data_IF_815243104127
#
_entry.id   IF_815243104127
#
_cell.length_a   1.000
_cell.length_b   1.000
_cell.length_c   1.000
_cell.angle_alpha   90.00
_cell.angle_beta   90.00
_cell.angle_gamma   90.00
#
_symmetry.space_group_name_H-M   'P 1'
#
loop_
_entity.id
_entity.type
_entity.pdbx_description
1 polymer ?
#
# COMPACT_ATOMS: atom_id res chain seq x y z
N UNK A 1 29.51 -49.61 -103.31
CA UNK A 1 30.70 -49.14 -102.63
C UNK A 1 31.25 -47.26 -103.17
N UNK A 2 31.90 -46.90 -101.84
CA UNK A 2 32.59 -47.12 -100.58
C UNK A 2 31.69 -45.75 -100.00
N UNK A 3 30.99 -46.22 -98.51
CA UNK A 3 30.24 -46.23 -97.70
C UNK A 3 31.29 -45.76 -96.07
N UNK A 4 32.15 -44.90 -96.39
CA UNK A 4 33.13 -44.59 -95.21
C UNK A 4 33.53 -43.07 -95.33
N UNK A 5 33.37 -42.17 -96.46
CA UNK A 5 33.67 -41.08 -96.60
C UNK A 5 33.09 -39.74 -95.97
N UNK A 6 31.58 -40.02 -96.30
CA UNK A 6 30.13 -39.71 -95.74
C UNK A 6 30.30 -39.69 -93.81
N UNK A 7 30.78 -40.59 -93.69
CA UNK A 7 30.60 -40.89 -92.14
C UNK A 7 31.77 -40.08 -91.20
N UNK A 8 32.80 -40.11 -91.79
CA UNK A 8 34.02 -39.44 -91.14
C UNK A 8 33.84 -37.75 -91.75
N UNK A 9 33.49 -37.44 -92.42
CA UNK A 9 32.95 -36.06 -93.22
C UNK A 9 31.43 -35.36 -92.17
N UNK A 10 30.48 -36.58 -91.81
CA UNK A 10 29.68 -35.85 -90.82
C UNK A 10 30.28 -36.30 -89.37
N UNK A 11 31.01 -36.72 -89.19
CA UNK A 11 31.92 -36.71 -87.54
C UNK A 11 32.66 -35.39 -87.64
N UNK A 12 33.51 -35.19 -88.44
CA UNK A 12 34.24 -33.89 -88.60
C UNK A 12 33.34 -32.80 -88.44
N UNK A 13 32.35 -32.54 -88.90
CA UNK A 13 31.18 -31.29 -89.04
C UNK A 13 30.61 -31.70 -87.74
N UNK A 14 30.07 -32.41 -86.94
CA UNK A 14 29.76 -32.82 -85.96
C UNK A 14 30.57 -32.16 -84.93
N UNK A 15 32.00 -32.62 -85.19
CA UNK A 15 32.73 -32.89 -83.72
C UNK A 15 33.18 -31.22 -83.91
N UNK A 16 32.90 -30.19 -85.01
CA UNK A 16 33.19 -29.14 -85.18
C UNK A 16 32.24 -28.03 -84.93
N UNK A 17 30.96 -28.16 -84.99
CA UNK A 17 29.89 -28.19 -84.23
C UNK A 17 29.97 -27.90 -82.42
N UNK A 18 29.97 -29.26 -82.14
CA UNK A 18 30.50 -29.33 -80.58
C UNK A 18 31.57 -28.04 -80.05
N UNK A 19 32.47 -28.78 -80.74
CA UNK A 19 33.89 -27.38 -80.53
C UNK A 19 33.37 -25.71 -80.51
N UNK A 20 32.80 -25.59 -81.66
CA UNK A 20 32.25 -24.30 -81.47
C UNK A 20 31.01 -24.24 -80.60
N UNK A 21 30.43 -24.91 -80.09
CA UNK A 21 29.47 -24.99 -79.14
C UNK A 21 30.41 -24.80 -77.83
N UNK A 22 30.99 -25.37 -77.49
CA UNK A 22 31.94 -25.93 -76.08
C UNK A 22 32.42 -24.47 -76.31
N UNK A 23 32.90 -24.06 -77.40
CA UNK A 23 33.39 -22.40 -77.45
C UNK A 23 32.85 -21.09 -77.10
N UNK A 24 31.41 -21.56 -77.42
CA UNK A 24 30.35 -20.72 -77.11
C UNK A 24 29.88 -20.30 -75.86
N UNK A 25 29.96 -21.93 -75.25
CA UNK A 25 29.69 -21.97 -74.22
C UNK A 25 30.76 -21.35 -73.02
N UNK A 26 31.83 -21.88 -72.89
CA UNK A 26 33.11 -21.34 -72.31
C UNK A 26 33.02 -19.88 -72.77
N UNK A 27 32.74 -19.00 -73.22
CA UNK A 27 32.48 -17.65 -73.82
C UNK A 27 31.37 -17.12 -73.27
N UNK A 28 30.38 -17.92 -72.85
CA UNK A 28 28.93 -17.65 -72.43
C UNK A 28 29.29 -17.35 -70.65
N UNK A 29 30.30 -18.52 -70.13
CA UNK A 29 30.18 -18.76 -68.83
C UNK A 29 31.54 -17.36 -68.45
N UNK A 30 32.52 -17.27 -69.40
CA UNK A 30 33.50 -16.44 -68.70
C UNK A 30 33.21 -15.02 -68.61
N UNK A 31 32.09 -14.62 -69.69
CA UNK A 31 31.10 -13.61 -69.35
C UNK A 31 30.29 -13.22 -68.87
N UNK A 32 29.73 -14.73 -67.94
CA UNK A 32 28.74 -14.42 -66.71
C UNK A 32 29.46 -14.97 -65.68
N UNK A 33 31.09 -15.29 -65.54
CA UNK A 33 31.86 -15.06 -64.53
C UNK A 33 32.09 -13.97 -64.02
N UNK A 34 32.51 -13.10 -65.06
CA UNK A 34 32.73 -11.25 -65.34
C UNK A 34 31.51 -10.65 -64.37
N UNK A 35 30.48 -10.99 -65.16
CA UNK A 35 29.11 -10.37 -64.50
C UNK A 35 28.88 -10.69 -63.03
N UNK A 36 29.45 -11.88 -62.41
CA UNK A 36 29.37 -12.41 -61.09
C UNK A 36 29.77 -11.75 -60.47
N UNK A 37 31.42 -11.62 -60.81
CA UNK A 37 32.42 -10.94 -59.92
C UNK A 37 32.43 -9.18 -59.96
N UNK A 38 31.93 -8.40 -61.39
CA UNK A 38 31.38 -7.42 -60.86
C UNK A 38 30.20 -6.64 -60.21
N UNK A 39 29.44 -7.86 -60.44
CA UNK A 39 27.91 -7.99 -59.79
C UNK A 39 28.39 -8.02 -57.80
N UNK A 40 29.57 -8.91 -56.92
CA UNK A 40 29.54 -8.99 -55.84
C UNK A 40 30.37 -7.65 -55.66
N UNK A 41 31.21 -7.35 -56.41
CA UNK A 41 31.99 -5.52 -56.13
C UNK A 41 31.20 -4.47 -55.98
N UNK A 42 30.16 -4.56 -56.83
CA UNK A 42 28.71 -3.89 -56.94
C UNK A 42 28.52 -4.01 -55.83
N UNK A 43 27.88 -5.05 -55.49
CA UNK A 43 26.95 -5.28 -54.05
C UNK A 43 27.88 -4.85 -53.01
N UNK A 44 29.70 -4.92 -52.48
CA UNK A 44 30.13 -4.66 -51.43
C UNK A 44 29.82 -3.14 -51.68
N UNK A 45 30.13 -2.16 -52.89
CA UNK A 45 30.31 -0.91 -52.85
C UNK A 45 28.93 -0.39 -52.61
N UNK A 46 27.92 -1.42 -52.81
CA UNK A 46 26.10 -0.69 -52.61
C UNK A 46 26.04 -0.62 -50.74
N UNK A 47 26.68 -1.94 -50.27
CA UNK A 47 26.68 -2.03 -48.53
C UNK A 47 27.42 -0.93 -48.18
N UNK A 48 28.79 -0.64 -48.91
CA UNK A 48 29.56 -0.02 -48.36
C UNK A 48 28.86 1.65 -48.21
N UNK A 49 28.22 1.98 -49.25
CA UNK A 49 27.44 3.45 -49.70
C UNK A 49 26.58 3.31 -48.73
N UNK A 50 25.73 2.34 -48.47
CA UNK A 50 24.43 2.07 -47.56
C UNK A 50 25.09 2.50 -46.19
N UNK A 51 26.09 1.79 -45.79
CA UNK A 51 26.61 1.93 -44.14
C UNK A 51 26.59 3.71 -43.91
N UNK A 52 27.39 3.91 -44.93
CA UNK A 52 28.28 5.07 -45.02
C UNK A 52 26.83 6.00 -44.89
N UNK A 53 25.74 6.40 -45.76
CA UNK A 53 24.31 6.77 -45.44
C UNK A 53 23.75 6.55 -44.37
N UNK A 54 23.71 5.13 -43.81
CA UNK A 54 23.02 4.62 -42.29
C UNK A 54 23.73 5.43 -41.54
N UNK A 55 24.86 5.20 -41.45
CA UNK A 55 25.76 6.26 -40.43
C UNK A 55 25.64 7.63 -40.33
N UNK A 56 25.85 8.53 -41.82
CA UNK A 56 25.60 9.99 -41.67
C UNK A 56 23.90 10.11 -41.29
N UNK A 57 23.06 9.21 -41.51
CA UNK A 57 21.28 9.63 -41.02
C UNK A 57 21.32 8.97 -39.41
N UNK A 58 22.05 7.91 -38.42
CA UNK A 58 21.35 8.01 -37.33
C UNK A 58 22.94 8.22 -35.94
N UNK A 59 24.10 8.46 -36.58
CA UNK A 59 25.14 8.80 -35.81
C UNK A 59 24.85 10.29 -35.60
N UNK A 60 24.48 11.34 -35.82
CA UNK A 60 23.87 12.23 -35.13
C UNK A 60 22.31 11.84 -34.27
N UNK A 61 22.10 11.60 -34.68
CA UNK A 61 20.39 10.90 -33.86
C UNK A 61 21.40 10.32 -32.50
N UNK A 62 22.23 9.60 -32.79
CA UNK A 62 22.48 8.99 -31.66
C UNK A 62 23.60 9.89 -30.71
N UNK A 63 23.83 10.71 -30.89
CA UNK A 63 24.93 11.49 -30.51
C UNK A 63 23.83 12.21 -29.70
N UNK A 64 22.74 13.09 -30.25
CA UNK A 64 21.80 13.67 -29.57
C UNK A 64 20.91 12.73 -28.59
N UNK A 65 20.82 11.72 -28.56
CA UNK A 65 20.30 10.75 -27.40
C UNK A 65 21.46 10.71 -26.30
N UNK A 66 22.41 10.41 -26.85
CA UNK A 66 24.03 10.53 -25.48
C UNK A 66 23.57 11.93 -24.68
N UNK A 67 23.54 12.70 -25.71
CA UNK A 67 23.31 14.19 -24.86
C UNK A 67 22.47 14.02 -23.80
N UNK A 68 21.13 13.95 -24.55
CA UNK A 68 20.02 13.85 -23.36
C UNK A 68 20.28 12.92 -22.41
N UNK A 69 20.31 11.74 -22.59
CA UNK A 69 20.61 10.56 -21.42
C UNK A 69 21.81 10.97 -20.60
N UNK A 70 22.67 11.83 -21.23
CA UNK A 70 23.88 12.33 -20.42
C UNK A 70 23.75 13.42 -19.60
N UNK A 71 22.87 14.56 -19.53
CA UNK A 71 21.79 15.91 -19.12
C UNK A 71 20.68 15.28 -18.39
N UNK A 72 20.32 14.00 -18.04
CA UNK A 72 19.15 13.75 -17.39
C UNK A 72 20.43 12.72 -16.40
N UNK A 73 20.76 12.13 -16.72
CA UNK A 73 21.29 11.10 -15.62
C UNK A 73 22.29 12.65 -14.50
N UNK A 74 22.79 13.74 -15.22
CA UNK A 74 23.60 14.50 -14.88
C UNK A 74 22.61 15.64 -13.63
N UNK A 75 21.21 15.75 -14.06
CA UNK A 75 20.45 16.75 -13.40
C UNK A 75 20.11 15.31 -12.35
N UNK A 76 19.45 13.86 -12.60
CA UNK A 76 19.01 13.11 -11.42
C UNK A 76 20.36 13.05 -10.61
N UNK A 77 21.94 12.98 -10.49
CA UNK A 77 22.69 12.72 -9.77
C UNK A 77 22.40 14.19 -8.78
N UNK A 78 22.35 15.78 -9.50
CA UNK A 78 22.09 16.57 -8.91
C UNK A 78 21.33 16.67 -8.00
N UNK A 79 20.25 16.06 -8.33
CA UNK A 79 19.19 16.02 -7.43
C UNK A 79 19.14 15.15 -6.01
N UNK A 80 19.84 13.86 -6.40
CA UNK A 80 20.02 13.14 -5.33
C UNK A 80 21.13 13.97 -4.60
N UNK A 81 22.43 14.36 -5.41
CA UNK A 81 23.06 14.72 -3.87
C UNK A 81 22.39 16.03 -3.11
N UNK A 82 21.81 16.62 -3.72
CA UNK A 82 20.88 17.62 -2.92
C UNK A 82 20.30 17.62 -2.06
N UNK A 83 19.53 16.07 -2.18
CA UNK A 83 18.52 15.14 -1.16
C UNK A 83 19.44 14.70 -0.16
N UNK A 84 20.47 14.26 -0.63
CA UNK A 84 21.80 14.03 0.81
C UNK A 84 22.37 14.81 1.27
N UNK A 85 22.04 16.04 1.01
CA UNK A 85 22.96 17.36 1.39
C UNK A 85 21.96 17.56 2.57
N UNK A 86 20.38 17.83 2.31
CA UNK A 86 19.45 17.57 2.95
C UNK A 86 18.86 17.04 4.16
N UNK A 87 19.43 15.81 3.54
CA UNK A 87 19.49 14.55 4.24
C UNK A 87 20.95 14.59 5.87
N UNK A 88 21.76 14.79 5.38
CA UNK A 88 23.09 15.31 6.21
C UNK A 88 22.64 16.11 7.42
N UNK A 89 22.21 17.63 6.45
CA UNK A 89 22.03 18.62 7.35
C UNK A 89 20.85 18.31 8.73
N UNK A 90 19.82 17.74 8.29
CA UNK A 90 18.83 17.00 8.94
C UNK A 90 19.15 16.37 9.97
N UNK A 91 20.05 15.14 9.53
CA UNK A 91 20.89 14.24 10.70
C UNK A 91 21.14 14.82 11.89
N UNK A 92 22.20 15.92 10.97
CA UNK A 92 23.30 16.77 12.38
C UNK A 92 22.62 17.74 13.20
N UNK A 93 21.23 17.90 12.65
CA UNK A 93 19.88 18.93 13.39
C UNK A 93 19.33 18.05 14.46
N UNK A 94 19.40 16.93 14.04
CA UNK A 94 18.68 16.01 14.93
C UNK A 94 19.73 15.19 15.93
N UNK A 95 20.83 15.21 15.73
CA UNK A 95 22.15 14.78 16.75
C UNK A 95 22.24 16.00 17.60
N UNK A 96 22.32 16.98 17.02
CA UNK A 96 22.49 18.38 18.21
C UNK A 96 21.40 18.66 19.19
N UNK A 97 19.91 18.37 18.49
CA UNK A 97 19.03 18.44 19.48
C UNK A 97 18.96 17.03 20.55
N UNK A 98 19.46 15.75 19.83
CA UNK A 98 19.56 15.07 21.14
C UNK A 98 20.26 14.95 22.19
N UNK A 99 21.74 15.49 21.43
CA UNK A 99 22.81 15.65 22.87
C UNK A 99 21.76 17.00 23.56
N UNK A 100 21.74 17.89 23.07
CA UNK A 100 20.99 19.34 24.18
C UNK A 100 19.94 18.64 24.93
N UNK A 101 18.94 17.65 24.73
CA UNK A 101 18.02 16.92 25.33
C UNK A 101 18.82 16.31 26.29
N UNK A 102 19.97 15.24 26.27
CA UNK A 102 20.58 14.68 27.07
C UNK A 102 21.27 15.55 27.92
N UNK A 103 22.05 16.31 28.05
CA UNK A 103 22.48 17.50 28.39
C UNK A 103 21.28 17.93 29.52
N UNK A 104 20.38 18.37 29.12
CA UNK A 104 19.40 19.20 30.14
C UNK A 104 18.69 17.74 31.09
N UNK A 105 18.73 16.91 30.69
CA UNK A 105 18.06 15.75 31.59
C UNK A 105 18.90 15.47 32.41
N UNK A 106 20.61 15.35 31.84
CA UNK A 106 21.79 15.41 33.14
C UNK A 106 21.42 16.32 33.85
N UNK A 107 21.36 17.40 34.01
CA UNK A 107 21.24 18.75 34.30
C UNK A 107 19.94 18.63 35.46
N UNK A 108 19.04 18.31 35.15
CA UNK A 108 17.83 17.97 35.95
C UNK A 108 17.89 16.72 36.69
N UNK A 109 18.80 16.10 36.65
CA UNK A 109 19.03 14.43 37.13
C UNK A 109 19.83 15.07 38.19
N UNK A 110 21.02 16.09 38.34
CA UNK A 110 21.86 16.50 38.96
C UNK A 110 21.61 17.37 39.95
N UNK A 111 20.28 18.89 39.61
CA UNK A 111 19.06 19.23 39.94
C UNK A 111 18.70 18.48 41.41
N UNK A 112 18.04 17.46 40.83
CA UNK A 112 17.05 16.81 41.94
C UNK A 112 18.36 16.22 42.87
N UNK A 113 19.24 15.19 42.50
CA UNK A 113 20.04 14.91 43.41
C UNK A 113 20.63 16.20 44.88
N UNK A 114 20.74 17.27 43.96
CA UNK A 114 21.10 18.27 45.06
C UNK A 114 19.95 18.54 45.50
N UNK A 115 18.89 18.78 45.20
CA UNK A 115 17.40 18.73 46.51
C UNK A 115 17.53 17.53 47.19
N UNK A 116 17.21 16.34 46.95
CA UNK A 116 17.37 15.29 48.00
C UNK A 116 18.43 14.77 48.96
N UNK A 117 19.73 15.91 48.48
CA UNK A 117 20.92 15.28 49.30
C UNK A 117 20.49 16.46 50.29
N UNK A 118 19.94 18.03 50.02
CA UNK A 118 19.85 18.62 51.27
C UNK A 118 18.35 18.07 51.74
N UNK A 119 17.51 17.83 51.70
CA UNK A 119 16.53 17.29 52.29
C UNK A 119 17.34 16.19 53.22
N UNK A 120 17.89 15.06 52.67
CA UNK A 120 18.67 13.85 53.40
C UNK A 120 19.09 14.03 54.60
N UNK A 121 20.32 15.54 54.49
CA UNK A 121 20.80 16.04 55.33
C UNK A 121 19.90 16.78 56.58
N UNK A 122 19.02 17.80 56.26
CA UNK A 122 17.97 18.48 57.28
C UNK A 122 17.38 17.43 57.78
N UNK A 123 16.66 15.97 57.28
CA UNK A 123 16.23 14.49 58.12
C UNK A 123 17.11 14.42 59.18
N UNK A 124 18.93 13.90 58.73
CA UNK A 124 19.41 13.62 59.52
C UNK A 124 20.05 14.55 60.56
N UNK A 125 19.73 15.77 60.06
CA UNK A 125 20.33 16.75 61.58
C UNK A 125 18.82 16.88 62.54
N UNK A 126 17.70 16.98 61.97
CA UNK A 126 16.87 16.40 63.15
C UNK A 126 16.75 15.08 63.71
N UNK A 127 16.46 14.42 63.30
CA UNK A 127 16.74 12.66 63.97
C UNK A 127 18.41 12.94 65.12
N UNK A 128 19.51 13.39 64.40
CA UNK A 128 20.67 13.82 65.35
C UNK A 128 20.16 14.34 66.69
N UNK A 129 19.24 15.50 66.73
CA UNK A 129 18.82 16.57 67.78
C UNK A 129 18.01 16.27 68.15
N UNK A 130 16.65 15.45 67.83
CA UNK A 130 16.02 13.97 68.73
C UNK A 130 16.67 13.63 69.65
N UNK A 131 18.12 12.92 69.13
CA UNK A 131 18.94 11.83 69.66
C UNK A 131 19.46 12.21 70.97
N UNK A 132 19.88 13.54 70.51
CA UNK A 132 20.71 14.06 71.23
C UNK A 132 19.61 14.78 72.75
N UNK A 133 18.23 15.49 72.51
CA UNK A 133 17.80 15.89 73.20
C UNK A 133 17.02 14.76 74.19
N UNK A 134 16.95 13.02 73.71
CA UNK A 134 16.41 12.45 74.36
C UNK A 134 17.54 11.92 75.47
N UNK A 135 18.73 11.82 74.71
CA UNK A 135 19.99 11.05 75.62
C UNK A 135 20.17 12.29 76.28
N UNK A 136 20.02 13.69 76.44
CA UNK A 136 20.54 14.29 77.40
C UNK A 136 19.06 14.57 78.77
N UNK A 137 17.78 14.32 78.48
CA UNK A 137 16.85 14.04 79.19
C UNK A 137 17.01 12.73 80.00
N UNK A 138 17.31 11.51 79.41
CA UNK A 138 17.81 10.35 80.14
C UNK A 138 18.95 10.76 80.99
N UNK A 139 19.82 11.15 80.89
CA UNK A 139 20.69 11.63 81.74
C UNK A 139 20.38 12.46 82.97
N UNK A 140 19.83 13.72 82.80
CA UNK A 140 19.31 14.78 83.76
C UNK A 140 18.36 13.40 85.02
N UNK A 141 17.34 12.78 84.21
CA UNK A 141 16.52 11.67 84.91
C UNK A 141 17.49 10.35 85.79
N UNK A 142 18.86 10.32 85.24
CA UNK A 142 19.60 9.10 85.69
C UNK A 142 20.41 10.36 86.85
N UNK A 143 20.69 11.35 86.40
CA UNK A 143 21.12 12.03 87.82
C UNK A 143 20.14 12.02 88.70
N UNK A 144 19.23 12.41 88.77
CA UNK A 144 17.80 12.82 89.30
C UNK A 144 17.78 11.53 90.42
N UNK A 145 17.65 10.47 89.55
CA UNK A 145 17.60 8.91 90.51
C UNK A 145 18.80 8.64 91.11
N UNK A 146 20.12 9.15 90.58
CA UNK A 146 21.11 8.74 91.67
C UNK A 146 21.34 9.78 92.33
N UNK A 147 20.98 10.85 92.79
CA UNK A 147 20.71 11.60 93.88
C UNK A 147 19.37 11.16 94.93
N UNK A 148 18.50 10.98 94.72
CA UNK A 148 17.26 10.18 95.51
C UNK A 148 17.62 8.83 96.10
N UNK A 149 18.60 7.81 95.04
CA UNK A 149 19.19 6.71 95.73
C UNK A 149 20.39 6.78 96.55
N UNK A 150 21.03 8.12 96.69
CA UNK A 150 22.10 8.60 97.87
C UNK A 150 21.39 8.89 98.88
N UNK A 151 20.42 9.75 99.09
CA UNK A 151 19.92 10.36 100.15
C UNK A 151 19.09 9.07 100.72
N UNK A 152 18.69 8.36 100.15
CA UNK A 152 18.15 7.12 100.79
C UNK A 152 18.86 6.38 101.36
N UNK A 153 20.41 5.93 100.98
CA UNK A 153 21.51 4.74 101.26
C UNK A 153 21.69 5.82 102.73
N UNK A 154 21.79 6.94 103.14
CA UNK A 154 22.41 7.45 103.90
C UNK A 154 21.24 7.68 104.94
N UNK A 155 20.16 8.03 104.77
CA UNK A 155 19.26 7.85 105.40
C UNK A 155 19.21 6.05 106.49
N UNK A 156 18.94 5.23 105.54
CA UNK A 156 18.67 3.69 105.78
C UNK A 156 20.59 3.68 106.65
N UNK A 157 20.99 4.08 106.35
CA UNK A 157 22.67 3.60 107.35
C UNK A 157 22.46 4.15 108.32
N UNK A 158 22.02 5.33 108.54
CA UNK A 158 21.66 6.12 110.01
C UNK A 158 20.58 5.09 110.91
N UNK A 159 19.71 5.09 110.23
CA UNK A 159 18.69 3.95 110.79
C UNK A 159 19.61 2.68 111.90
N UNK A 160 20.05 2.03 110.38
CA UNK A 160 21.05 0.87 111.10
C UNK A 160 22.14 0.92 111.93
N UNK A 161 22.73 1.89 112.04
CA UNK A 161 23.68 2.65 112.84
C UNK A 161 22.94 2.88 114.79
N UNK A 162 21.40 2.98 114.42
CA UNK A 162 21.12 3.24 115.80
C UNK A 162 20.22 1.95 116.15
N UNK A 163 20.02 1.56 115.08
CA UNK A 163 19.40 -0.21 115.85
C UNK A 163 20.34 -1.21 116.19
N UNK A 164 21.67 -1.06 115.80
CA UNK A 164 22.50 -1.40 116.30
C UNK A 164 23.34 -1.33 117.67
N UNK A 165 23.23 -0.18 118.15
CA UNK A 165 23.31 0.56 119.24
C UNK A 165 22.62 0.06 120.47
N UNK A 166 20.90 0.09 120.15
CA UNK A 166 19.91 -0.40 120.87
C UNK A 166 20.47 -1.90 121.37
N UNK A 167 20.68 -2.58 119.84
CA UNK A 167 20.99 -4.49 120.13
C UNK A 167 21.62 -4.80 121.51
N UNK A 168 23.02 -4.02 121.13
CA UNK A 168 24.26 -4.04 121.99
C UNK A 168 23.54 -3.22 123.71
N UNK A 169 23.07 -2.38 123.94
CA UNK A 169 22.71 -2.09 125.19
C UNK A 169 21.40 -3.30 125.38
N UNK A 170 20.74 -4.27 124.69
CA UNK A 170 19.87 -5.39 125.58
C UNK A 170 20.63 -6.53 125.87
N UNK A 171 22.03 -6.64 124.73
CA UNK A 171 22.66 -7.90 125.17
C UNK A 171 22.84 -7.51 126.32
N UNK A 172 23.76 -6.68 126.73
CA UNK A 172 24.62 -6.30 127.90
C UNK A 172 23.68 -5.98 128.99
N UNK A 173 22.21 -5.87 128.99
CA UNK A 173 21.57 -6.16 129.93
C UNK A 173 21.59 -7.27 130.41
N UNK A 174 20.72 -8.02 129.44
CA UNK A 174 20.46 -9.94 129.73
C UNK A 174 21.59 -10.43 130.05
N UNK A 175 22.76 -10.50 129.81
CA UNK A 175 24.04 -11.12 130.16
C UNK A 175 24.46 -10.79 131.78
N UNK A 176 24.19 -9.52 132.32
CA UNK A 176 24.50 -8.79 133.55
C UNK A 176 23.82 -9.51 134.76
N UNK A 177 21.73 -9.78 134.04
CA UNK A 177 21.00 -10.16 134.78
C UNK A 177 21.10 -12.12 134.74
N UNK A 178 21.45 -12.61 134.46
CA UNK A 178 21.83 -14.34 134.09
C UNK A 178 22.78 -14.97 134.95
N UNK A 179 23.95 -13.96 134.84
CA UNK A 179 25.45 -15.23 135.67
C UNK A 179 24.54 -14.95 137.11
N UNK A 180 24.03 -14.54 137.97
CA UNK A 180 23.74 -14.68 139.24
C UNK A 180 22.57 -16.24 139.80
N UNK A 181 22.46 -16.43 138.54
CA UNK A 181 21.04 -17.42 139.54
C UNK A 181 21.26 -18.95 138.77
N UNK A 182 22.09 -19.16 138.14
CA UNK A 182 22.56 -20.51 136.90
C UNK A 182 23.41 -21.53 137.70
N UNK A 183 24.72 -21.36 138.41
CA UNK A 183 25.65 -22.28 139.14
C UNK A 183 24.96 -22.99 139.90
N UNK A 184 23.88 -22.92 140.95
CA UNK A 184 23.25 -23.40 141.84
C UNK A 184 22.20 -24.82 141.38
N UNK A 185 21.93 -24.71 140.40
CA UNK A 185 21.11 -25.87 139.73
C UNK A 185 20.95 -26.01 138.98
N UNK A 186 22.38 -26.14 138.60
CA UNK A 186 22.91 -26.94 137.28
C UNK A 186 23.02 -28.68 137.23
N UNK A 187 23.34 -28.80 138.69
CA UNK A 187 23.38 -30.68 138.13
C UNK A 187 22.12 -31.19 138.88
N UNK A 188 20.85 -30.92 139.66
CA UNK A 188 19.78 -31.40 139.84
C UNK A 188 18.64 -31.46 138.61
N UNK A 189 18.81 -30.24 137.55
CA UNK A 189 18.02 -29.97 135.96
C UNK A 189 18.70 -30.39 135.36
N UNK A 190 20.20 -31.18 134.95
CA UNK A 190 19.80 -31.99 134.21
C UNK A 190 19.66 -33.85 133.96
N UNK A 191 19.16 -34.48 135.03
CA UNK A 191 18.50 -35.70 135.02
C UNK A 191 16.94 -35.81 134.60
N UNK A 192 16.48 -34.21 135.21
CA UNK A 192 15.23 -33.66 134.64
C UNK A 192 14.96 -33.44 132.66
N UNK A 193 16.05 -32.73 132.46
CA UNK A 193 15.94 -32.47 131.41
C UNK A 193 16.27 -33.56 130.86
N UNK A 194 17.13 -34.40 130.94
CA UNK A 194 17.16 -35.83 130.03
C UNK A 194 15.92 -37.24 130.48
N UNK A 195 15.57 -37.08 130.98
CA UNK A 195 13.90 -37.62 131.03
C UNK A 195 12.84 -36.75 130.21
N UNK A 196 12.98 -35.35 130.27
CA UNK A 196 11.80 -34.96 129.23
C UNK A 196 12.19 -34.73 128.03
N UNK A 197 13.64 -34.59 127.76
CA UNK A 197 14.09 -34.73 126.27
C UNK A 197 13.79 -36.42 125.58
N UNK A 198 14.22 -37.50 126.38
CA UNK A 198 13.01 -38.51 125.82
C UNK A 198 11.97 -38.30 125.62
N UNK A 199 10.95 -37.90 126.41
CA UNK A 199 9.69 -37.62 126.18
C UNK A 199 9.03 -37.10 124.95
N UNK A 200 9.75 -35.78 124.40
CA UNK A 200 9.86 -34.86 123.87
C UNK A 200 10.40 -35.28 122.16
N UNK A 201 11.46 -36.21 122.15
CA UNK A 201 11.87 -36.92 121.23
C UNK A 201 10.96 -37.87 120.56
N UNK A 202 9.99 -38.73 121.41
CA UNK A 202 8.94 -39.92 121.34
C UNK A 202 7.71 -39.02 120.90
N UNK A 203 7.31 -37.64 121.28
CA UNK A 203 6.34 -36.67 120.23
C UNK A 203 6.87 -36.76 119.24
N UNK A 204 8.06 -35.76 118.79
CA UNK A 204 8.87 -35.68 117.48
C UNK A 204 8.91 -36.36 116.77
N UNK A 205 9.11 -37.94 117.26
CA UNK A 205 9.17 -38.88 116.37
C UNK A 205 7.34 -39.10 115.72
N UNK A 206 7.02 -39.49 116.50
CA UNK A 206 5.25 -39.34 116.16
C UNK A 206 4.89 -38.34 115.39
N UNK A 207 4.99 -36.99 115.35
CA UNK A 207 4.82 -36.41 114.89
C UNK A 207 5.29 -36.25 113.59
N UNK A 208 6.54 -36.67 113.39
CA UNK A 208 7.17 -37.20 112.20
C UNK A 208 6.86 -37.83 111.00
N UNK A 209 6.61 -39.45 111.91
CA UNK A 209 6.28 -40.22 111.48
C UNK A 209 4.26 -40.11 110.72
N UNK A 210 3.53 -39.04 111.54
CA UNK A 210 2.24 -38.34 111.17
C UNK A 210 2.21 -37.88 110.06
N UNK A 211 3.57 -37.01 110.08
CA UNK A 211 4.25 -35.83 108.40
C UNK A 211 4.11 -36.59 107.66
N UNK A 212 5.37 -37.71 107.54
CA UNK A 212 5.73 -38.87 106.35
C UNK A 212 4.28 -39.34 106.11
N UNK A 213 3.38 -39.71 106.54
CA UNK A 213 2.10 -40.35 106.65
C UNK A 213 1.28 -39.71 105.54
N UNK A 214 1.13 -38.34 106.05
CA UNK A 214 0.16 -37.31 105.74
C UNK A 214 0.87 -36.87 103.84
N UNK A 215 2.55 -36.84 103.77
CA UNK A 215 2.99 -36.33 102.95
C UNK A 215 2.73 -37.73 101.69
N UNK A 216 3.03 -38.59 102.51
CA UNK A 216 3.03 -40.14 101.33
C UNK A 216 1.62 -40.15 100.87
N UNK A 217 0.60 -40.00 101.55
CA UNK A 217 -0.75 -40.05 101.24
C UNK A 217 -1.21 -39.12 100.19
N UNK A 218 -0.05 -37.87 100.20
CA UNK A 218 -0.44 -36.23 99.59
C UNK A 218 0.04 -37.25 98.21
N UNK A 219 1.29 -37.60 98.18
CA UNK A 219 1.74 -37.38 96.97
C UNK A 219 1.37 -39.20 96.09
N UNK A 220 0.60 -40.18 96.90
CA UNK A 220 -0.14 -41.00 96.33
C UNK A 220 -1.07 -40.52 95.21
N UNK A 221 -1.89 -39.53 96.13
CA UNK A 221 -3.19 -39.27 95.87
C UNK A 221 -3.12 -37.85 94.51
N UNK A 222 -1.66 -37.43 94.32
CA UNK A 222 -1.40 -36.41 93.47
C UNK A 222 -0.70 -36.58 92.06
N UNK A 223 -0.10 -38.04 92.42
CA UNK A 223 0.73 -38.23 91.44
C UNK A 223 0.28 -39.22 90.11
N UNK A 224 -1.69 -39.74 90.18
CA UNK A 224 -2.09 -39.69 89.04
C UNK A 224 -2.21 -38.42 88.47
N UNK A 225 -2.64 -37.24 89.02
CA UNK A 225 -2.82 -35.93 88.10
C UNK A 225 -1.47 -35.47 87.77
N UNK A 226 -1.03 -35.79 88.77
CA UNK A 226 0.97 -35.44 88.26
C UNK A 226 1.20 -35.87 86.79
N UNK A 227 0.79 -37.22 87.00
CA UNK A 227 1.07 -38.20 85.55
C UNK A 227 0.16 -37.33 84.21
N UNK A 228 -1.12 -37.08 84.40
CA UNK A 228 -2.12 -36.64 83.35
C UNK A 228 -1.56 -35.25 83.33
N UNK A 229 -0.74 -34.04 84.06
CA UNK A 229 -0.48 -33.10 83.68
C UNK A 229 0.34 -32.89 82.62
N UNK A 230 1.34 -33.96 83.24
CA UNK A 230 2.78 -34.14 82.79
C UNK A 230 2.51 -34.43 80.95
N UNK A 231 1.35 -35.59 80.72
CA UNK A 231 1.10 -35.95 79.12
C UNK A 231 0.80 -34.96 78.59
N UNK A 232 -0.52 -34.49 79.51
CA UNK A 232 -1.26 -33.50 78.75
C UNK A 232 0.10 -31.97 78.58
N UNK A 233 0.43 -31.71 78.87
CA UNK A 233 1.80 -30.61 78.86
C UNK A 233 2.73 -30.90 77.95
N UNK A 234 3.57 -32.56 77.68
CA UNK A 234 4.24 -33.04 76.81
C UNK A 234 3.48 -32.60 75.34
N UNK A 235 2.17 -33.25 75.22
CA UNK A 235 1.39 -33.11 74.05
C UNK A 235 1.34 -31.30 73.77
N UNK A 236 0.84 -30.48 74.36
CA UNK A 236 0.48 -29.12 74.23
C UNK A 236 1.94 -28.59 73.84
N UNK A 237 2.91 -28.78 74.74
CA UNK A 237 4.34 -28.25 74.00
C UNK A 237 4.79 -29.19 72.52
N UNK A 238 4.90 -30.18 72.07
CA UNK A 238 4.43 -30.96 70.83
C UNK A 238 3.48 -30.04 69.81
N UNK A 239 2.32 -30.03 70.65
CA UNK A 239 1.38 -28.99 69.63
C UNK A 239 2.19 -27.45 69.18
N UNK A 240 2.52 -27.00 70.15
CA UNK A 240 3.14 -25.56 70.18
C UNK A 240 4.06 -26.08 68.98
N UNK A 241 4.92 -26.29 69.11
CA UNK A 241 5.93 -26.43 67.65
C UNK A 241 6.01 -26.83 66.27
N UNK A 242 4.37 -27.48 66.35
CA UNK A 242 4.10 -27.81 65.00
C UNK A 242 3.27 -26.32 64.65
N UNK A 243 2.89 -26.15 65.52
CA UNK A 243 1.77 -24.94 65.22
C UNK A 243 2.78 -23.98 64.47
N UNK A 244 3.48 -23.31 65.46
CA UNK A 244 4.91 -22.29 65.04
C UNK A 244 5.26 -22.53 63.63
N UNK A 245 5.42 -24.14 63.05
CA UNK A 245 6.24 -24.66 61.87
C UNK A 245 5.09 -24.00 61.00
N UNK A 246 4.28 -24.45 61.04
CA UNK A 246 2.72 -24.19 60.31
C UNK A 246 2.73 -22.75 59.91
N UNK A 247 2.95 -22.07 61.10
CA UNK A 247 2.37 -20.41 61.03
C UNK A 247 3.63 -19.94 59.83
N UNK A 248 4.84 -20.47 60.31
CA UNK A 248 6.44 -19.75 58.94
C UNK A 248 6.04 -20.70 57.54
N UNK A 249 5.02 -22.06 57.59
CA UNK A 249 5.12 -22.42 56.48
C UNK A 249 4.21 -21.80 55.74
N UNK A 250 2.97 -21.02 56.53
CA UNK A 250 1.72 -20.80 56.00
C UNK A 250 2.05 -19.04 55.03
N UNK A 251 3.11 -18.33 56.11
CA UNK A 251 3.70 -17.24 55.39
C UNK A 251 4.14 -17.24 54.45
N UNK A 252 5.21 -18.46 54.47
CA UNK A 252 5.97 -18.61 52.93
C UNK A 252 5.12 -19.01 51.83
N UNK A 253 4.02 -19.79 52.00
CA UNK A 253 3.02 -19.86 51.02
C UNK A 253 2.26 -18.28 50.75
N UNK A 254 1.94 -17.31 51.56
CA UNK A 254 1.24 -16.12 51.41
C UNK A 254 1.92 -15.59 50.40
N UNK A 255 3.16 -15.05 50.87
CA UNK A 255 4.82 -14.63 50.13
C UNK A 255 4.97 -14.91 48.80
N UNK A 256 4.69 -16.48 48.38
CA UNK A 256 4.85 -16.97 47.19
C UNK A 256 3.00 -16.80 46.35
N UNK A 257 2.02 -16.94 46.95
CA UNK A 257 0.66 -16.41 46.69
C UNK A 257 0.87 -15.30 46.30
N UNK A 258 1.57 -14.13 46.83
CA UNK A 258 1.52 -13.04 46.44
C UNK A 258 2.26 -12.23 45.01
N UNK A 259 3.73 -13.25 45.12
CA UNK A 259 4.99 -12.78 44.20
C UNK A 259 4.16 -13.56 43.02
N UNK A 260 3.26 -14.83 42.89
CA UNK A 260 2.31 -15.06 41.29
C UNK A 260 1.60 -14.48 41.13
N UNK A 261 0.68 -13.77 41.94
CA UNK A 261 -0.42 -12.77 41.76
C UNK A 261 0.43 -11.58 40.95
N UNK A 262 1.36 -10.80 41.74
CA UNK A 262 1.86 -10.07 41.01
C UNK A 262 2.53 -10.25 39.38
N UNK A 263 2.99 -11.86 39.59
CA UNK A 263 3.36 -12.27 37.55
C UNK A 263 1.96 -12.13 37.01
N UNK A 264 1.17 -12.77 37.51
CA UNK A 264 -0.45 -13.07 36.50
C UNK A 264 -0.46 -11.54 36.66
N UNK A 265 -0.70 -10.00 37.12
CA UNK A 265 -1.02 -8.78 36.95
C UNK A 265 0.16 -8.26 35.60
N UNK A 266 1.31 -8.28 35.83
CA UNK A 266 2.16 -8.24 34.85
C UNK A 266 1.78 -8.92 33.14
N UNK A 267 2.26 -9.92 33.49
CA UNK A 267 1.25 -11.16 32.39
C UNK A 267 0.36 -10.39 31.43
N UNK A 268 -0.68 -10.25 32.37
CA UNK A 268 -1.92 -9.62 32.24
C UNK A 268 -2.29 -8.23 31.48
N UNK A 269 -0.98 -7.27 31.95
CA UNK A 269 -0.65 -5.83 31.67
C UNK A 269 -0.10 -6.15 30.15
N UNK A 270 1.17 -7.45 30.26
CA UNK A 270 1.46 -7.07 28.81
C UNK A 270 0.88 -7.66 27.68
N UNK A 271 0.31 -8.61 28.04
CA UNK A 271 -0.85 -9.22 27.34
C UNK A 271 -1.37 -8.92 26.81
N UNK A 272 -2.21 -6.67 27.15
CA UNK A 272 -3.57 -6.59 26.86
C UNK A 272 -2.55 -5.40 26.31
N UNK A 273 -1.36 -4.67 26.47
CA UNK A 273 -0.73 -4.04 25.41
C UNK A 273 -0.15 -4.63 24.24
N UNK A 274 0.26 -6.16 23.90
CA UNK A 274 0.50 -6.81 22.64
C UNK A 274 -1.06 -6.71 21.81
N UNK A 275 -1.94 -7.04 22.60
CA UNK A 275 -3.73 -7.30 22.05
C UNK A 275 -3.62 -5.95 21.51
N UNK A 276 -3.38 -4.77 21.85
CA UNK A 276 -3.60 -3.36 21.37
C UNK A 276 -2.92 -3.10 20.73
N UNK A 277 -1.40 -3.32 20.49
CA UNK A 277 -0.79 -3.11 19.53
C UNK A 277 -0.95 -3.60 17.70
N UNK A 278 -1.55 -4.94 18.13
CA UNK A 278 -1.99 -5.67 17.28
C UNK A 278 -3.18 -5.50 16.77
N UNK A 279 -4.66 -4.56 17.40
CA UNK A 279 -5.14 -4.37 17.14
C UNK A 279 -5.09 -2.86 15.88
N UNK A 280 -4.38 -2.27 17.00
CA UNK A 280 -4.09 -1.08 15.83
C UNK A 280 -3.27 -0.67 14.86
N UNK A 281 -2.50 -2.10 14.74
CA UNK A 281 -1.69 -2.34 13.21
C UNK A 281 -2.59 -2.87 12.27
N UNK A 282 -3.31 -4.05 12.89
CA UNK A 282 -4.67 -4.22 12.34
C UNK A 282 -5.62 -3.43 11.30
N UNK A 283 -6.21 -2.03 12.45
CA UNK A 283 -6.37 -1.02 12.04
C UNK A 283 -6.06 -0.35 10.83
N UNK A 284 -4.83 -0.09 11.22
CA UNK A 284 -4.26 0.64 10.05
C UNK A 284 -3.74 0.08 8.60
N UNK A 285 -3.72 -1.16 8.76
CA UNK A 285 -3.52 -2.28 7.46
C UNK A 285 -4.85 -2.06 6.91
N UNK A 286 -6.03 -2.48 8.12
CA UNK A 286 -7.44 -2.97 7.14
C UNK A 286 -7.82 -1.48 6.37
N UNK A 287 -7.14 0.04 6.76
CA UNK A 287 -7.67 0.97 6.69
C UNK A 287 -6.91 1.48 5.55
N UNK A 288 -5.67 1.25 5.23
CA UNK A 288 -4.84 1.16 4.24
C UNK A 288 -4.87 0.37 3.02
N UNK A 289 -5.59 -0.70 3.24
CA UNK A 289 -6.16 -1.86 2.33
C UNK A 289 -7.89 -1.40 2.04
N UNK A 290 -8.19 -0.95 2.01
CA UNK A 290 -9.07 -0.40 1.57
C UNK A 290 -9.63 0.68 1.15
N UNK A 291 -8.32 2.04 1.45
CA UNK A 291 -8.09 3.51 0.97
C UNK A 291 -7.10 2.58 -0.42
N UNK A 292 -6.42 1.84 -1.00
CA UNK A 292 -5.96 1.10 -1.84
C UNK A 292 -7.19 0.57 -2.76
N UNK A 293 -8.28 -0.51 -2.12
CA UNK A 293 -9.26 -1.20 -3.25
C UNK A 293 -10.08 -0.09 -3.45
N UNK A 294 -10.31 1.02 -2.85
CA UNK A 294 -11.45 2.18 -3.00
C UNK A 294 -10.98 2.82 -4.45
N UNK A 295 -9.49 3.33 -4.35
CA UNK A 295 -8.77 3.50 -5.38
C UNK A 295 -8.23 3.25 -6.70
N UNK A 296 -8.14 1.83 -6.52
CA UNK A 296 -8.23 0.73 -7.84
C UNK A 296 -9.64 0.28 -8.21
N UNK A 297 -11.07 0.25 -7.48
CA UNK A 297 -12.24 0.04 -8.37
C UNK A 297 -12.29 1.78 -8.87
N UNK A 298 -11.92 2.60 -8.11
CA UNK A 298 -12.36 3.72 -9.15
C UNK A 298 -11.47 4.54 -10.32
N UNK A 299 -9.86 3.31 -10.25
CA UNK A 299 -9.45 3.64 -11.33
C UNK A 299 -10.14 2.65 -12.36
N UNK A 300 -10.28 1.59 -12.40
CA UNK A 300 -10.84 0.78 -13.13
C UNK A 300 -12.17 1.26 -13.57
N UNK A 301 -12.90 1.86 -13.16
CA UNK A 301 -13.92 2.57 -13.39
C UNK A 301 -14.00 3.45 -14.58
N UNK A 302 -12.97 4.23 -14.24
CA UNK A 302 -12.50 5.45 -15.17
C UNK A 302 -11.64 4.90 -16.60
N UNK A 303 -10.39 3.83 -16.39
CA UNK A 303 -10.37 3.22 -17.63
C UNK A 303 -12.04 2.69 -18.38
N UNK A 304 -12.68 1.84 -17.99
CA UNK A 304 -14.13 1.07 -18.01
C UNK A 304 -14.91 2.73 -19.16
N UNK A 305 -14.92 3.11 -18.25
CA UNK A 305 -15.31 4.33 -19.01
C UNK A 305 -14.86 5.40 -20.47
N UNK A 306 -13.47 5.39 -19.75
CA UNK A 306 -12.50 6.04 -21.06
C UNK A 306 -12.72 5.07 -22.34
N UNK A 307 -12.48 3.28 -22.32
CA UNK A 307 -12.61 2.60 -22.87
C UNK A 307 -13.96 2.60 -23.65
N UNK A 308 -15.07 2.63 -23.19
CA UNK A 308 -16.27 2.79 -23.61
C UNK A 308 -16.74 3.95 -24.55
N UNK A 309 -16.14 4.99 -24.38
CA UNK A 309 -15.90 6.02 -24.84
C UNK A 309 -15.01 6.12 -26.23
N UNK A 310 -13.83 6.06 -26.22
CA UNK A 310 -12.67 5.10 -27.02
C UNK A 310 -13.37 4.33 -28.56
N UNK A 311 -14.08 3.38 -27.47
CA UNK A 311 -14.81 2.14 -28.90
C UNK A 311 -16.18 2.83 -29.20
N UNK A 312 -17.02 3.50 -28.81
CA UNK A 312 -17.94 4.83 -29.51
C UNK A 312 -17.48 5.27 -30.20
N UNK A 313 -16.39 6.27 -29.94
CA UNK A 313 -15.61 7.05 -31.31
C UNK A 313 -15.02 6.35 -32.55
N UNK A 314 -14.70 5.11 -32.06
CA UNK A 314 -13.66 4.07 -33.02
C UNK A 314 -14.92 3.56 -34.35
N UNK A 315 -16.13 3.02 -33.73
CA UNK A 315 -17.09 2.82 -34.35
C UNK A 315 -17.92 3.75 -35.37
N UNK A 316 -18.21 4.93 -34.29
CA UNK A 316 -18.21 6.30 -35.24
C UNK A 316 -17.76 6.60 -36.45
N UNK A 317 -16.52 6.59 -36.32
CA UNK A 317 -15.37 6.79 -37.33
C UNK A 317 -15.54 5.72 -38.18
N UNK A 318 -15.27 4.37 -37.97
CA UNK A 318 -15.23 3.10 -39.00
C UNK A 318 -16.22 3.03 -39.40
N UNK A 319 -17.74 3.56 -38.71
CA UNK A 319 -18.93 3.37 -39.83
C UNK A 319 -19.13 4.63 -40.75
N UNK A 320 -18.33 5.75 -40.41
CA UNK A 320 -18.22 6.91 -41.50
C UNK A 320 -17.47 6.59 -42.69
N UNK A 321 -16.57 6.28 -42.58
CA UNK A 321 -15.30 5.59 -43.82
C UNK A 321 -15.96 4.25 -44.40
N UNK A 322 -16.95 3.50 -44.12
CA UNK A 322 -17.38 2.71 -44.45
C UNK A 322 -18.07 3.04 -45.32
N UNK A 323 -19.02 4.22 -45.35
CA UNK A 323 -20.23 4.72 -45.52
C UNK A 323 -19.37 5.65 -47.17
N UNK A 324 -18.02 5.76 -46.76
CA UNK A 324 -17.51 6.88 -47.51
C UNK A 324 -17.04 5.93 -48.46
N UNK A 325 -16.76 4.96 -48.20
CA UNK A 325 -15.89 3.37 -49.01
C UNK A 325 -17.48 3.36 -50.00
N UNK A 326 -18.29 3.08 -49.46
CA UNK A 326 -19.54 2.71 -50.23
C UNK A 326 -20.02 3.79 -51.31
N UNK A 327 -19.79 4.47 -51.10
CA UNK A 327 -20.29 5.88 -51.63
C UNK A 327 -19.71 6.24 -53.14
N UNK A 328 -17.57 6.38 -53.01
CA UNK A 328 -17.13 5.78 -53.91
C UNK A 328 -16.96 4.53 -54.43
N UNK A 329 -17.55 3.96 -54.31
CA UNK A 329 -17.68 2.22 -54.83
C UNK A 329 -18.69 2.62 -55.78
N UNK A 330 -19.81 2.81 -55.07
CA UNK A 330 -21.12 3.52 -56.54
C UNK A 330 -20.88 4.32 -57.36
N UNK A 331 -20.29 5.38 -56.96
CA UNK A 331 -19.63 6.69 -58.12
C UNK A 331 -18.42 5.59 -59.19
N UNK A 332 -18.01 4.88 -58.71
CA UNK A 332 -16.88 4.12 -59.46
C UNK A 332 -17.61 2.95 -60.59
N UNK A 333 -18.76 2.66 -59.91
CA UNK A 333 -19.64 1.93 -60.81
C UNK A 333 -20.59 2.77 -61.57
N UNK A 334 -21.01 4.01 -61.49
CA UNK A 334 -21.70 4.80 -62.04
C UNK A 334 -20.69 5.34 -63.08
N UNK A 335 -19.33 5.91 -63.20
CA UNK A 335 -18.37 5.94 -64.12
C UNK A 335 -18.31 4.92 -64.83
N UNK A 336 -18.35 3.62 -64.72
CA UNK A 336 -17.77 2.69 -65.24
C UNK A 336 -19.01 2.65 -66.37
N UNK A 337 -20.08 2.56 -66.13
CA UNK A 337 -21.54 2.68 -66.48
C UNK A 337 -21.34 3.80 -67.55
N UNK A 338 -21.16 4.97 -67.56
CA UNK A 338 -21.44 6.02 -68.26
C UNK A 338 -20.47 5.49 -68.94
N UNK A 339 -18.67 5.51 -68.56
CA UNK A 339 -17.76 5.06 -69.52
C UNK A 339 -18.08 4.07 -70.88
N UNK A 340 -18.98 3.15 -70.43
CA UNK A 340 -19.85 2.38 -71.89
C UNK A 340 -20.46 3.11 -73.12
N UNK A 341 -21.42 4.09 -73.04
CA UNK A 341 -21.88 4.94 -73.84
C UNK A 341 -21.27 6.21 -74.46
N UNK A 342 -19.77 6.52 -73.74
CA UNK A 342 -18.61 7.26 -74.33
C UNK A 342 -18.16 7.03 -75.79
N UNK A 343 -17.94 7.57 -76.52
CA UNK A 343 -17.47 7.77 -77.74
C UNK A 343 -15.82 7.76 -77.39
N UNK A 344 -15.58 6.81 -78.93
CA UNK A 344 -14.04 6.52 -78.77
C UNK A 344 -13.03 7.56 -78.73
N UNK A 345 -13.85 9.01 -79.51
CA UNK A 345 -12.88 9.97 -79.07
C UNK A 345 -12.90 10.70 -77.97
N UNK A 346 -14.14 10.18 -77.49
CA UNK A 346 -14.01 11.19 -75.31
C UNK A 346 -13.24 9.90 -74.88
N UNK A 347 -13.16 9.26 -74.91
CA UNK A 347 -11.91 7.72 -74.49
C UNK A 347 -10.47 8.44 -74.56
N UNK A 348 -10.10 8.44 -75.82
CA UNK A 348 -8.79 8.63 -75.77
C UNK A 348 -8.53 10.27 -75.45
N UNK A 349 -9.36 11.34 -75.12
CA UNK A 349 -9.20 12.58 -75.16
C UNK A 349 -10.59 12.62 -74.16
N UNK A 350 -10.35 12.69 -72.76
CA UNK A 350 -11.46 12.71 -71.85
C UNK A 350 -11.63 14.16 -71.06
N UNK A 351 -10.35 14.78 -72.12
CA UNK A 351 -10.35 16.21 -70.78
C UNK A 351 -9.54 17.33 -72.49
N UNK A 352 -10.43 17.82 -73.03
CA UNK A 352 -9.94 18.95 -74.09
C UNK A 352 -9.02 19.41 -73.91
N UNK A 353 -8.25 19.54 -74.73
CA UNK A 353 -6.83 20.69 -74.66
C UNK A 353 -7.20 21.98 -73.97
N UNK A 354 -6.36 22.17 -73.10
CA UNK A 354 -6.21 23.38 -72.48
C UNK A 354 -6.36 24.89 -73.50
N UNK A 355 -7.49 25.28 -73.95
CA UNK A 355 -7.40 26.64 -74.28
C UNK A 355 -6.85 27.60 -72.94
N UNK A 356 -5.45 27.86 -73.26
CA UNK A 356 -4.82 28.28 -72.12
C UNK A 356 -5.83 29.88 -72.14
N UNK A 357 -6.27 30.39 -71.57
CA UNK A 357 -7.11 31.01 -71.03
C UNK A 357 -5.73 32.33 -69.69
N UNK A 358 -5.05 33.27 -69.85
CA UNK A 358 -3.95 34.35 -69.46
C UNK A 358 -4.24 33.89 -68.01
N UNK A 359 -2.74 33.66 -67.81
CA UNK A 359 -2.61 33.48 -66.24
C UNK A 359 -2.55 35.02 -65.27
N UNK A 360 -3.30 35.92 -65.53
CA UNK A 360 -3.27 37.42 -65.73
C UNK A 360 -4.17 37.76 -64.25
N UNK A 361 -5.08 37.10 -63.81
CA UNK A 361 -6.39 37.22 -62.95
C UNK A 361 -6.06 36.17 -61.66
N UNK A 362 -5.36 36.58 -60.53
CA UNK A 362 -5.80 36.25 -59.21
C UNK A 362 -4.32 36.06 -58.29
N UNK A 363 -3.75 37.19 -58.01
CA UNK A 363 -2.28 37.81 -57.04
C UNK A 363 -2.85 38.39 -55.73
N UNK A 364 -4.53 39.20 -55.72
CA UNK A 364 -4.84 39.83 -55.02
C UNK A 364 -6.42 39.29 -54.02
N UNK A 365 -6.51 39.12 -53.90
CA UNK A 365 -7.30 38.46 -53.12
C UNK A 365 -7.20 38.40 -51.40
N UNK A 366 -7.22 39.02 -50.54
CA UNK A 366 -7.27 38.74 -49.42
C UNK A 366 -6.46 37.33 -48.69
N UNK A 367 -5.88 38.17 -47.85
CA UNK A 367 -5.38 37.40 -46.14
C UNK A 367 -6.42 37.26 -45.39
N UNK A 368 -6.88 36.24 -45.10
CA UNK A 368 -8.14 35.74 -43.91
C UNK A 368 -8.58 34.42 -44.06
N UNK A 369 -7.82 33.74 -42.93
CA UNK A 369 -8.03 32.01 -42.90
C UNK A 369 -8.51 31.61 -43.89
N UNK A 370 -7.43 30.23 -44.14
CA UNK A 370 -7.60 29.77 -45.70
C UNK A 370 -7.14 28.48 -45.83
N UNK A 371 -7.52 27.57 -45.08
CA UNK A 371 -7.28 26.29 -44.97
C UNK A 371 -8.35 25.42 -45.78
N UNK A 372 -9.86 25.87 -45.06
CA UNK A 372 -10.88 24.86 -45.86
C UNK A 372 -11.44 25.78 -46.73
N UNK A 373 -11.54 27.17 -47.21
CA UNK A 373 -11.89 27.61 -48.06
C UNK A 373 -11.10 27.26 -49.38
N UNK A 374 -9.40 27.24 -49.14
CA UNK A 374 -8.54 26.51 -50.51
C UNK A 374 -9.41 25.21 -50.89
N UNK A 375 -9.41 24.27 -49.76
CA UNK A 375 -9.62 22.86 -50.32
C UNK A 375 -11.32 23.10 -51.43
N UNK A 376 -11.91 23.76 -50.84
CA UNK A 376 -13.68 24.13 -51.42
C UNK A 376 -12.59 24.68 -53.05
N UNK A 377 -11.97 25.99 -52.93
CA UNK A 377 -11.86 25.99 -54.32
C UNK A 377 -11.10 25.16 -55.23
N UNK A 378 -9.99 24.63 -54.87
CA UNK A 378 -9.54 23.32 -56.05
C UNK A 378 -10.76 22.12 -55.80
N UNK A 379 -11.87 21.57 -54.99
CA UNK A 379 -12.64 20.76 -55.52
C UNK A 379 -13.45 21.37 -56.71
N UNK A 380 -13.89 22.47 -56.28
CA UNK A 380 -14.69 23.26 -57.57
C UNK A 380 -13.87 23.43 -59.02
N UNK A 381 -12.53 23.81 -58.66
CA UNK A 381 -11.40 23.30 -60.09
C UNK A 381 -11.08 21.77 -60.55
N UNK A 382 -11.09 20.56 -59.77
CA UNK A 382 -11.44 19.42 -59.97
C UNK A 382 -12.44 19.27 -60.56
N UNK A 383 -13.85 19.95 -60.24
CA UNK A 383 -15.09 19.09 -61.01
C UNK A 383 -15.31 20.17 -62.25
N UNK A 384 -14.39 21.36 -62.41
CA UNK A 384 -14.57 21.84 -63.60
C UNK A 384 -14.22 21.38 -65.31
N UNK A 385 -13.21 20.09 -65.26
CA UNK A 385 -13.11 19.02 -66.26
C UNK A 385 -14.25 18.24 -66.26
N UNK A 386 -15.03 18.14 -65.86
CA UNK A 386 -16.15 16.62 -65.83
C UNK A 386 -17.34 17.88 -66.22
N UNK A 387 -17.55 18.98 -65.60
CA UNK A 387 -18.28 19.36 -66.38
C UNK A 387 -18.32 20.36 -67.31
N UNK A 388 -17.78 20.61 -67.90
CA UNK A 388 -16.88 20.53 -69.26
C UNK A 388 -17.30 19.36 -70.36
N UNK A 389 -16.78 18.16 -69.91
CA UNK A 389 -17.30 17.08 -70.42
C UNK A 389 -18.63 16.92 -70.58
N UNK A 390 -19.54 17.08 -69.38
CA UNK A 390 -20.97 16.39 -69.66
C UNK A 390 -22.16 17.64 -70.39
N UNK A 391 -21.01 18.71 -70.54
CA UNK A 391 -21.80 20.09 -71.37
C UNK A 391 -21.28 19.49 -72.82
N UNK A 392 -20.27 19.54 -73.40
CA UNK A 392 -20.24 18.78 -74.71
C UNK A 392 -20.96 17.55 -74.66
N UNK A 393 -21.43 16.70 -74.13
CA UNK A 393 -22.27 15.84 -73.95
C UNK A 393 -23.57 15.81 -74.35
N UNK A 394 -23.93 16.86 -73.65
CA UNK A 394 -24.95 17.78 -73.77
C UNK A 394 -25.48 18.33 -75.37
N UNK A 395 -24.40 18.98 -75.54
CA UNK A 395 -24.37 19.06 -76.78
C UNK A 395 -24.58 18.92 -78.07
N UNK A 396 -23.81 18.11 -77.97
CA UNK A 396 -24.07 16.78 -79.21
C UNK A 396 -25.43 15.95 -78.80
N UNK A 397 -25.91 16.00 -77.72
CA UNK A 397 -27.28 14.80 -77.51
C UNK A 397 -28.38 16.04 -78.41
N UNK A 398 -28.51 17.69 -78.01
CA UNK A 398 -28.80 18.40 -78.91
C UNK A 398 -29.15 18.46 -79.89
N UNK A 399 -27.94 18.24 -80.91
CA UNK A 399 -27.22 18.30 -82.36
C UNK A 399 -28.05 17.32 -82.54
N UNK A 400 -28.04 16.31 -82.29
CA UNK A 400 -28.75 14.98 -82.93
C UNK A 400 -30.00 14.31 -82.60
N UNK A 401 -30.82 15.42 -81.41
CA UNK A 401 -32.17 15.10 -81.19
C UNK A 401 -33.09 16.10 -82.18
N UNK A 402 -31.94 17.71 -82.57
CA UNK A 402 -32.91 18.20 -83.82
C UNK A 402 -32.40 17.36 -85.39
N UNK A 403 -31.19 16.81 -85.53
CA UNK A 403 -31.05 16.32 -86.80
C UNK A 403 -32.35 15.33 -86.71
N UNK A 404 -32.36 14.38 -85.48
CA UNK A 404 -33.66 13.36 -85.66
C UNK A 404 -35.15 13.70 -86.02
N UNK A 405 -35.37 14.67 -85.64
CA UNK A 405 -36.79 15.69 -85.69
C UNK A 405 -36.53 15.81 -87.54
N UNK A 406 -35.94 17.29 -87.42
CA UNK A 406 -35.56 16.84 -89.00
C UNK A 406 -36.05 15.89 -89.79
N UNK A 407 -35.02 14.88 -89.77
CA UNK A 407 -35.35 13.77 -90.72
C UNK A 407 -36.66 13.25 -90.05
N UNK A 408 -37.08 12.95 -88.97
CA UNK A 408 -38.77 12.46 -88.90
C UNK A 408 -39.57 13.44 -89.47
N UNK A 409 -39.46 14.68 -89.81
CA UNK A 409 -40.16 16.08 -90.47
C UNK A 409 -39.99 15.58 -92.14
N UNK A 410 -39.12 15.62 -92.30
CA UNK A 410 -38.93 14.97 -93.89
C UNK A 410 -39.16 13.09 -94.26
N UNK A 411 -38.95 12.55 -93.31
CA UNK A 411 -39.98 11.16 -93.18
C UNK A 411 -41.39 11.02 -93.01
N UNK A 412 -42.07 12.24 -92.10
CA UNK A 412 -43.63 12.51 -92.56
C UNK A 412 -44.24 13.51 -93.76
N UNK A 413 -42.75 14.01 -93.89
CA UNK A 413 -42.99 15.00 -95.27
C UNK A 413 -43.05 13.63 -96.47
N UNK A 414 -42.28 12.68 -96.33
CA UNK A 414 -41.88 11.76 -97.70
C UNK A 414 -43.39 10.25 -97.44
N UNK A 415 -43.62 10.42 -96.55
CA UNK A 415 -45.01 9.52 -96.18
C UNK A 415 -45.77 10.42 -96.51
N UNK A 416 -46.03 11.59 -96.08
CA UNK A 416 -47.28 12.63 -97.00
C UNK A 416 -47.20 12.30 -98.42
N UNK A 417 -46.09 12.35 -99.19
CA UNK A 417 -46.00 13.01 -100.29
C UNK A 417 -46.37 11.23 -100.65
N UNK A 418 -45.73 10.10 -100.37
CA UNK A 418 -46.64 8.65 -101.17
C UNK A 418 -47.88 8.62 -100.67
N UNK A 419 -48.35 8.65 -99.32
CA UNK A 419 -50.07 9.14 -99.62
C UNK A 419 -50.74 9.86 -100.49
N UNK A 420 -50.13 10.80 -100.90
CA UNK A 420 -50.71 11.89 -102.35
C UNK A 420 -50.48 11.06 -103.75
N UNK A 421 -49.16 10.30 -103.90
CA UNK A 421 -48.77 9.05 -104.68
C UNK A 421 -49.93 8.18 -104.74
N UNK A 422 -49.99 7.59 -103.96
CA UNK A 422 -51.01 6.53 -103.86
C UNK A 422 -52.64 6.76 -104.15
N UNK A 423 -52.66 8.41 -103.40
CA UNK A 423 -54.44 8.81 -103.54
C UNK A 423 -54.44 9.14 -105.24
N UNK A 424 -53.27 9.86 -105.54
CA UNK A 424 -52.84 10.22 -107.14
C UNK A 424 -53.41 8.66 -107.77
N UNK A 425 -52.66 8.13 -107.72
CA UNK A 425 -53.09 6.27 -108.07
C UNK A 425 -53.78 5.72 -108.23
N UNK A 426 -54.84 5.76 -106.51
CA UNK A 426 -56.33 5.85 -106.53
C UNK A 426 -57.27 6.77 -107.14
N UNK A 427 -56.80 7.48 -107.98
CA UNK A 427 -57.87 8.12 -108.54
C UNK A 427 -57.97 7.94 -109.92
N UNK A 428 -57.59 6.28 -110.49
CA UNK A 428 -58.23 5.44 -111.75
C UNK A 428 -58.64 4.71 -111.15
N UNK A 429 -60.11 4.76 -110.18
CA UNK A 429 -61.48 4.10 -110.51
C UNK A 429 -62.52 4.47 -109.87
N UNK A 430 -63.22 5.02 -110.33
CA UNK A 430 -64.53 6.28 -109.66
C UNK A 430 -65.49 5.01 -109.73
N UNK A 431 -66.34 5.24 -108.54
CA UNK A 431 -67.55 5.08 -108.30
C UNK A 431 -68.32 5.28 -106.98
N UNK A 432 -68.78 6.19 -106.51
CA UNK A 432 -70.23 6.38 -105.60
C UNK A 432 -69.94 7.08 -104.05
N UNK A 433 -69.74 8.23 -104.34
CA UNK A 433 -70.42 8.97 -103.12
C UNK A 433 -71.63 8.32 -102.28
N UNK A 434 -71.38 8.39 -100.80
CA UNK A 434 -72.69 9.03 -100.17
C UNK A 434 -72.52 9.53 -99.10
N UNK A 435 -72.22 10.86 -98.77
CA UNK A 435 -73.47 11.76 -97.63
C UNK A 435 -72.48 11.76 -96.07
N UNK A 436 -72.41 12.72 -95.89
CA UNK A 436 -72.50 13.51 -94.73
C UNK A 436 -73.56 12.47 -93.48
N UNK A 437 -73.01 13.16 -92.25
CA UNK A 437 -73.41 13.47 -91.03
C UNK A 437 -72.22 13.41 -89.88
N UNK A 438 -72.32 14.84 -89.39
CA UNK A 438 -72.02 14.83 -87.77
C UNK A 438 -73.38 13.89 -87.11
N UNK A 439 -72.48 13.92 -86.16
CA UNK A 439 -72.97 14.38 -85.52
C UNK A 439 -71.90 14.01 -83.89
N UNK A 440 -71.42 15.44 -82.61
CA UNK A 440 -70.99 15.10 -81.75
C UNK A 440 -71.79 14.09 -80.71
N UNK A 441 -71.27 13.22 -79.79
CA UNK A 441 -71.47 13.49 -78.21
C UNK A 441 -70.62 12.42 -77.28
N UNK A 442 -70.07 13.18 -76.09
CA UNK A 442 -69.84 12.78 -75.13
C UNK A 442 -69.36 11.16 -75.07
N UNK A 443 -68.33 11.12 -73.87
CA UNK A 443 -68.13 11.23 -72.37
C UNK A 443 -67.25 11.36 -72.15
N UNK A 444 -66.53 12.62 -71.01
CA UNK A 444 -66.32 12.80 -70.05
C UNK A 444 -65.55 11.96 -68.99
N UNK A 445 -64.70 12.28 -68.12
CA UNK A 445 -63.50 12.64 -67.38
C UNK A 445 -62.73 12.01 -66.29
N UNK A 446 -61.88 11.88 -65.92
CA UNK A 446 -61.53 11.73 -64.51
C UNK A 446 -60.43 12.86 -63.56
N UNK A 447 -61.35 14.05 -62.80
CA UNK A 447 -60.50 14.32 -62.46
C UNK A 447 -59.57 13.85 -61.30
N UNK A 448 -58.87 14.08 -60.71
CA UNK A 448 -58.22 13.88 -59.36
C UNK A 448 -57.37 15.28 -58.76
N UNK A 449 -58.41 16.11 -57.75
CA UNK A 449 -57.78 17.18 -57.43
C UNK A 449 -56.24 16.21 -56.04
N UNK A 450 -55.63 17.99 -55.77
CA UNK A 450 -55.01 19.21 -55.48
C UNK A 450 -54.48 19.36 -54.79
N UNK A 451 -54.09 20.98 -55.25
CA UNK A 451 -53.50 21.97 -53.82
C UNK A 451 -52.65 21.58 -53.15
N UNK A 452 -51.49 22.59 -53.23
CA UNK A 452 -50.97 23.58 -52.59
C UNK A 452 -51.89 23.72 -50.82
N UNK A 453 -50.79 23.40 -49.40
CA UNK A 453 -50.72 24.52 -48.74
C UNK A 453 -49.29 24.78 -47.99
N UNK A 454 -49.03 25.60 -48.10
CA UNK A 454 -48.21 25.95 -46.59
C UNK A 454 -48.77 25.57 -45.51
N UNK A 455 -47.95 25.31 -44.43
CA UNK A 455 -47.75 25.80 -43.23
C UNK A 455 -46.89 25.63 -42.67
N UNK A 456 -46.15 26.66 -41.82
CA UNK A 456 -45.38 26.90 -40.61
C UNK A 456 -45.97 27.15 -39.02
N UNK A 457 -45.18 26.51 -38.41
CA UNK A 457 -45.21 27.10 -37.10
C UNK A 457 -44.09 25.66 -36.56
N UNK A 458 -42.75 26.38 -35.70
CA UNK A 458 -43.10 26.95 -34.17
C UNK A 458 -43.36 25.54 -33.70
N UNK A 459 -43.09 24.62 -32.98
CA UNK A 459 -42.05 24.85 -31.28
C UNK A 459 -40.83 23.72 -31.94
#
# INVERSE_FOLDING_TARGET
>A
MPPKKKKKAAEKRLHRQQQLEERQRFLKREHLRREVELGALNIKRFKRRWREMAMRAKMPVIKENLEVAWHTFDRTLDIKNYSISILMDALDEAEEQYLTNERAHIENIDKLMKLYGVKLQNEEMKYQNQLQDILDAANVENERISYEYKEEEVFFQDIMKVMKHRLDELLNNIKSMTISKVNELAEDNDNSRRIARNVLEKQIAKLRHRLRRVLTHYQKSTDNRRKMYISVKTKDDEERTIIAKQVVRTGILFETIRKLKEKITTFRANANKDVFEIASEHAFFHSAYWMAKNRFLLETNIDKNQLTIITSHYNRTMQHLQRLITKGEYLLVMIQTCRKYETQDEKILPFSAQVVFDDHIEKELVSLDWDKSREVIDNIRNLEQFWRRAGMAQITTTELRMERDKLKLESRHLRECLRHCIASRSLISPSREKRTKLPQVNKKPVVIDGNLYLNAQSI
#
